data_IF_638492689369
#
_entry.id   IF_638492689369
#
_cell.length_a   1.000
_cell.length_b   1.000
_cell.length_c   1.000
_cell.angle_alpha   90.00
_cell.angle_beta   90.00
_cell.angle_gamma   90.00
#
_symmetry.space_group_name_H-M   'P 1'
#
loop_
_entity.id
_entity.type
_entity.pdbx_description
1 polymer ?
#
# COMPACT_ATOMS: atom_id res chain seq x y z
N UNK A 1 25.12 -25.31 -11.72
CA UNK A 1 24.25 -26.39 -11.16
C UNK A 1 24.31 -27.39 -12.28
N UNK A 2 24.03 -28.80 -10.90
CA UNK A 2 23.92 -30.03 -12.22
C UNK A 2 22.61 -30.59 -12.39
N UNK A 3 22.17 -30.20 -11.78
CA UNK A 3 20.48 -30.39 -11.83
C UNK A 3 20.03 -29.42 -12.41
N UNK A 4 18.60 -29.87 -13.01
CA UNK A 4 17.90 -28.57 -13.96
C UNK A 4 17.46 -27.63 -12.92
N UNK A 5 16.75 -25.89 -13.06
CA UNK A 5 16.26 -25.67 -12.42
C UNK A 5 15.02 -25.74 -12.19
N UNK A 6 14.30 -26.14 -12.70
CA UNK A 6 13.08 -26.57 -12.56
C UNK A 6 12.64 -27.75 -11.80
N UNK A 7 13.82 -28.99 -11.43
CA UNK A 7 14.11 -30.13 -10.38
C UNK A 7 14.08 -29.17 -9.36
N UNK A 8 15.33 -28.20 -9.30
CA UNK A 8 15.89 -27.24 -8.20
C UNK A 8 14.75 -27.02 -7.48
N UNK A 9 13.76 -25.96 -8.22
CA UNK A 9 12.92 -25.11 -8.03
C UNK A 9 11.65 -26.26 -7.07
N UNK A 10 11.77 -27.23 -7.77
CA UNK A 10 10.74 -28.51 -7.59
C UNK A 10 10.77 -29.23 -6.01
N UNK A 11 12.42 -29.57 -5.77
CA UNK A 11 12.91 -29.74 -4.89
C UNK A 11 12.71 -28.99 -3.47
N UNK A 12 13.59 -27.51 -3.92
CA UNK A 12 13.10 -26.72 -2.39
C UNK A 12 11.95 -26.15 -2.25
N UNK A 13 10.79 -26.53 -3.39
CA UNK A 13 9.20 -26.18 -2.82
C UNK A 13 9.23 -27.14 -1.70
N UNK A 14 9.09 -28.44 -2.42
CA UNK A 14 8.98 -29.77 -1.27
C UNK A 14 9.37 -29.45 -0.20
N UNK A 15 10.83 -29.32 0.06
CA UNK A 15 11.51 -29.62 1.08
C UNK A 15 11.24 -28.63 2.49
N UNK A 16 10.91 -27.21 1.63
CA UNK A 16 10.82 -26.18 2.83
C UNK A 16 9.10 -26.70 3.18
N UNK A 17 8.17 -27.68 2.28
CA UNK A 17 7.08 -27.59 3.01
C UNK A 17 6.98 -28.78 3.58
N UNK A 18 8.13 -29.87 3.35
CA UNK A 18 8.13 -31.12 4.04
C UNK A 18 8.93 -30.56 5.64
N UNK A 19 9.95 -29.45 5.72
CA UNK A 19 10.53 -28.89 6.51
C UNK A 19 9.59 -28.37 7.17
N UNK A 20 8.76 -27.48 7.01
CA UNK A 20 7.84 -26.63 7.92
C UNK A 20 6.86 -27.57 9.10
N UNK A 21 6.96 -28.76 8.72
CA UNK A 21 6.08 -30.01 9.95
C UNK A 21 7.21 -30.51 10.62
N UNK A 22 8.42 -31.19 9.93
CA UNK A 22 8.86 -31.86 10.35
C UNK A 22 10.10 -31.88 11.03
N UNK A 23 10.83 -30.43 10.98
CA UNK A 23 11.50 -29.64 11.42
C UNK A 23 12.84 -30.32 11.66
N UNK A 24 12.88 -31.28 11.64
CA UNK A 24 14.03 -32.10 11.22
C UNK A 24 14.56 -33.27 10.76
N UNK A 25 15.14 -33.79 9.95
CA UNK A 25 15.60 -35.21 9.19
C UNK A 25 16.68 -35.33 8.10
N UNK A 26 17.09 -36.46 8.09
CA UNK A 26 18.27 -37.14 7.55
C UNK A 26 18.25 -36.56 5.96
N UNK A 27 19.58 -36.64 5.30
CA UNK A 27 19.17 -36.93 3.52
C UNK A 27 18.72 -38.10 2.89
N UNK A 28 19.09 -39.34 3.89
CA UNK A 28 17.80 -40.31 3.76
C UNK A 28 16.52 -39.98 3.39
N UNK A 29 16.12 -39.84 4.58
CA UNK A 29 14.63 -39.66 5.26
C UNK A 29 13.91 -38.28 3.50
N UNK A 30 14.80 -37.15 3.71
CA UNK A 30 14.14 -36.49 2.85
C UNK A 30 13.99 -37.04 1.62
N UNK A 31 15.06 -37.73 0.94
CA UNK A 31 15.28 -38.37 -0.39
C UNK A 31 14.32 -39.17 -0.51
N UNK A 32 14.10 -40.25 0.08
CA UNK A 32 12.84 -41.38 0.37
C UNK A 32 11.14 -40.85 0.34
N UNK A 33 10.86 -39.54 0.86
CA UNK A 33 9.73 -39.43 0.73
C UNK A 33 9.68 -38.10 -0.39
N UNK A 34 10.81 -37.44 -1.16
CA UNK A 34 10.37 -37.33 -2.21
C UNK A 34 10.42 -37.92 -2.86
N UNK A 35 11.05 -38.66 -3.43
CA UNK A 35 10.91 -39.72 -4.25
C UNK A 35 9.73 -40.74 -4.33
N UNK A 36 9.38 -40.36 -3.26
CA UNK A 36 7.57 -41.01 -3.29
C UNK A 36 6.49 -40.50 -4.17
N UNK A 37 6.77 -38.93 -3.98
CA UNK A 37 5.75 -37.86 -4.70
C UNK A 37 6.43 -37.25 -5.86
N UNK A 38 7.82 -37.09 -6.09
CA UNK A 38 7.91 -36.57 -7.11
C UNK A 38 8.78 -38.12 -8.01
N UNK A 39 8.68 -38.88 -8.20
CA UNK A 39 9.20 -40.04 -9.18
C UNK A 39 10.28 -39.60 -10.19
N UNK A 40 9.15 -38.65 -11.03
CA UNK A 40 9.90 -38.43 -12.28
C UNK A 40 10.83 -37.59 -11.96
N UNK A 41 11.09 -36.46 -11.31
CA UNK A 41 12.25 -35.36 -10.96
C UNK A 41 13.35 -36.10 -10.56
N UNK A 42 12.85 -37.50 -9.31
CA UNK A 42 13.66 -37.82 -8.81
C UNK A 42 14.79 -38.34 -9.83
N UNK A 43 14.21 -39.53 -10.72
CA UNK A 43 15.02 -40.03 -11.90
C UNK A 43 15.67 -39.47 -12.41
N UNK A 44 15.54 -37.69 -12.93
CA UNK A 44 16.58 -37.02 -13.42
C UNK A 44 17.24 -36.60 -12.89
N UNK A 45 16.94 -35.95 -11.47
CA UNK A 45 17.95 -35.77 -10.74
C UNK A 45 19.23 -36.82 -10.70
N UNK A 46 18.76 -38.16 -10.13
CA UNK A 46 19.82 -39.07 -10.24
C UNK A 46 20.65 -39.36 -11.29
N UNK A 47 19.83 -39.04 -12.45
CA UNK A 47 20.92 -39.13 -13.82
C UNK A 47 21.83 -38.29 -14.08
N UNK A 48 21.72 -36.48 -13.18
CA UNK A 48 22.37 -35.87 -13.47
C UNK A 48 23.44 -35.58 -12.28
N UNK A 49 23.36 -36.43 -10.94
CA UNK A 49 24.40 -36.66 -10.09
C UNK A 49 24.81 -37.58 -10.36
N UNK A 50 24.70 -38.74 -11.26
CA UNK A 50 25.39 -40.05 -11.07
C UNK A 50 26.71 -40.10 -10.62
N UNK A 51 27.82 -39.32 -10.49
CA UNK A 51 29.20 -39.94 -10.15
C UNK A 51 29.11 -39.33 -8.61
N UNK A 52 28.43 -38.58 -7.91
CA UNK A 52 28.35 -37.88 -6.64
C UNK A 52 26.98 -38.60 -5.97
N UNK A 53 26.07 -39.10 -6.22
CA UNK A 53 24.70 -39.97 -5.64
C UNK A 53 23.69 -38.61 -5.33
N UNK A 54 22.66 -38.79 -5.62
CA UNK A 54 21.70 -37.82 -5.26
C UNK A 54 21.76 -37.46 -3.86
N UNK A 55 21.70 -37.99 -2.93
CA UNK A 55 21.84 -38.03 -1.30
C UNK A 55 22.49 -36.97 -1.07
N UNK A 56 24.40 -37.18 -1.64
CA UNK A 56 25.92 -36.57 -1.78
C UNK A 56 25.34 -34.96 -2.39
N UNK A 57 24.57 -34.91 -2.81
CA UNK A 57 24.23 -33.64 -3.96
C UNK A 57 23.20 -32.82 -3.26
N UNK A 58 22.03 -33.60 -2.34
CA UNK A 58 21.39 -32.82 -1.78
C UNK A 58 21.61 -32.30 -0.66
N UNK A 59 22.69 -33.08 0.02
CA UNK A 59 23.28 -32.80 1.62
C UNK A 59 24.68 -31.64 1.31
N UNK A 60 25.26 -31.51 0.20
CA UNK A 60 26.51 -31.31 -0.11
C UNK A 60 26.31 -29.87 -0.69
N UNK A 61 25.23 -29.72 -1.70
CA UNK A 61 24.90 -28.63 -2.59
C UNK A 61 23.85 -28.36 -2.81
N UNK A 62 22.72 -28.41 -1.78
CA UNK A 62 21.51 -27.92 -2.06
C UNK A 62 21.21 -27.51 -0.57
N UNK A 63 21.53 -28.49 0.98
CA UNK A 63 20.98 -28.01 2.17
C UNK A 63 21.99 -27.21 2.57
N UNK A 64 23.11 -27.49 2.60
CA UNK A 64 24.37 -26.84 3.16
C UNK A 64 24.34 -25.50 2.72
N UNK A 65 23.52 -25.08 1.63
CA UNK A 65 23.63 -23.57 0.90
C UNK A 65 22.07 -22.91 1.12
N UNK A 66 21.43 -24.05 2.08
CA UNK A 66 20.18 -23.46 2.19
C UNK A 66 20.40 -22.24 3.53
N UNK A 67 19.64 -21.42 3.61
CA UNK A 67 19.83 -20.27 4.66
C UNK A 67 19.19 -20.78 5.84
N UNK A 68 18.21 -21.51 6.33
CA UNK A 68 17.43 -21.74 6.96
C UNK A 68 17.64 -23.76 7.68
N UNK A 69 18.50 -24.15 6.83
CA UNK A 69 18.71 -24.98 8.24
C UNK A 69 19.98 -25.58 8.38
N UNK A 70 20.43 -25.90 9.32
CA UNK A 70 21.56 -26.63 10.07
C UNK A 70 21.88 -27.90 9.93
N UNK A 71 23.23 -28.61 9.45
CA UNK A 71 23.63 -30.40 10.09
C UNK A 71 23.93 -29.83 11.40
N UNK A 72 23.42 -30.69 12.55
CA UNK A 72 24.23 -31.01 13.45
C UNK A 72 24.17 -32.78 13.79
N UNK A 73 25.42 -33.32 13.73
CA UNK A 73 25.73 -34.73 13.92
C UNK A 73 24.50 -35.46 12.87
N UNK A 74 24.61 -34.70 11.49
CA UNK A 74 24.14 -35.74 10.02
C UNK A 74 23.15 -35.79 10.22
N UNK A 75 22.59 -34.79 10.86
CA UNK A 75 20.98 -34.35 10.80
C UNK A 75 20.42 -33.31 10.14
N UNK A 76 19.57 -32.57 9.40
CA UNK A 76 19.50 -31.53 8.67
C UNK A 76 18.03 -30.75 9.94
N UNK A 77 18.45 -29.62 10.62
CA UNK A 77 17.77 -28.80 11.52
C UNK A 77 17.22 -27.78 10.62
N UNK A 78 15.74 -27.16 10.83
CA UNK A 78 15.64 -26.05 10.91
C UNK A 78 15.67 -24.91 11.82
N UNK A 79 16.67 -24.45 10.91
CA UNK A 79 17.37 -23.07 12.06
C UNK A 79 17.48 -21.72 10.70
N UNK A 80 16.49 -21.08 11.09
CA UNK A 80 15.74 -19.55 10.18
C UNK A 80 16.65 -18.70 10.98
N UNK A 81 17.50 -18.10 10.37
CA UNK A 81 17.78 -16.82 10.80
C UNK A 81 16.51 -15.47 10.63
N UNK A 82 17.15 -14.44 11.15
CA UNK A 82 16.12 -13.25 10.95
C UNK A 82 15.60 -13.03 9.99
N UNK A 83 16.16 -13.19 8.78
CA UNK A 83 15.32 -13.18 7.35
C UNK A 83 14.33 -14.10 6.77
N UNK A 84 14.60 -14.89 7.38
CA UNK A 84 13.57 -16.09 7.44
C UNK A 84 12.52 -16.43 8.21
N UNK A 85 10.89 -16.34 7.94
CA UNK A 85 10.22 -17.17 8.76
C UNK A 85 10.54 -18.40 9.29
N UNK A 86 9.91 -18.36 10.95
CA UNK A 86 10.22 -19.31 11.31
C UNK A 86 9.55 -20.46 10.97
N UNK A 87 8.40 -19.98 11.03
CA UNK A 87 7.47 -20.99 10.69
C UNK A 87 7.45 -21.91 9.02
N UNK A 88 7.01 -21.11 8.03
CA UNK A 88 6.82 -21.23 6.41
C UNK A 88 8.57 -21.46 5.88
N UNK A 89 9.55 -20.71 6.32
CA UNK A 89 10.69 -20.64 5.89
C UNK A 89 11.14 -19.86 4.75
N UNK A 90 9.94 -19.04 4.24
CA UNK A 90 10.16 -17.93 3.11
C UNK A 90 11.04 -16.81 3.81
N UNK A 91 11.50 -16.10 3.03
CA UNK A 91 12.10 -15.07 3.02
C UNK A 91 11.35 -14.11 3.53
N UNK A 92 11.40 -12.85 4.70
CA UNK A 92 10.59 -12.26 5.56
C UNK A 92 11.02 -10.85 4.65
N UNK A 93 10.08 -9.90 4.41
CA UNK A 93 10.36 -8.42 4.24
C UNK A 93 11.01 -8.20 5.58
N UNK A 94 12.17 -7.38 5.14
CA UNK A 94 12.78 -6.96 6.25
C UNK A 94 12.18 -5.94 7.48
N UNK A 95 11.30 -5.09 6.77
CA UNK A 95 10.55 -4.23 7.57
C UNK A 95 9.16 -5.31 8.21
N UNK A 96 8.54 -5.89 7.29
CA UNK A 96 7.24 -6.40 7.31
C UNK A 96 7.12 -7.51 7.99
N UNK A 97 7.35 -7.66 10.30
CA UNK A 97 7.33 -9.19 10.60
C UNK A 97 6.70 -9.26 11.62
N UNK A 98 6.54 -10.06 12.42
CA UNK A 98 6.15 -10.42 13.62
C UNK A 98 7.45 -11.13 14.24
N UNK A 99 7.47 -10.64 15.59
CA UNK A 99 8.40 -11.39 16.32
C UNK A 99 8.19 -12.17 17.41
N UNK A 100 9.09 -13.24 18.03
CA UNK A 100 8.68 -13.74 19.33
C UNK A 100 9.99 -13.37 20.49
N UNK A 101 9.42 -13.80 21.83
CA UNK A 101 10.50 -13.36 22.68
C UNK A 101 11.86 -14.15 22.46
N UNK A 102 12.32 -14.91 21.46
CA UNK A 102 13.35 -15.55 21.15
C UNK A 102 13.86 -15.21 20.29
N UNK A 103 13.32 -14.05 19.21
CA UNK A 103 14.04 -13.18 18.34
C UNK A 103 13.68 -14.25 16.99
N UNK A 104 12.62 -15.21 17.22
CA UNK A 104 11.97 -15.85 16.23
C UNK A 104 11.28 -14.79 15.25
N UNK A 105 10.99 -14.80 13.77
CA UNK A 105 10.21 -13.81 13.14
C UNK A 105 9.50 -14.53 12.03
N UNK A 106 8.02 -13.95 11.81
CA UNK A 106 7.01 -14.57 11.31
C UNK A 106 6.56 -13.65 10.09
N UNK A 107 5.98 -13.96 9.41
CA UNK A 107 5.64 -13.28 8.09
C UNK A 107 4.25 -12.67 8.05
N UNK A 108 3.45 -13.53 9.22
CA UNK A 108 2.24 -13.31 9.46
C UNK A 108 1.79 -13.83 10.75
N UNK A 109 0.66 -13.49 11.46
CA UNK A 109 0.17 -13.97 12.73
C UNK A 109 -0.39 -15.57 12.54
N UNK A 110 -0.85 -15.72 11.12
CA UNK A 110 -1.01 -17.23 10.76
C UNK A 110 0.30 -18.34 10.87
N UNK A 111 1.20 -17.26 10.49
CA UNK A 111 2.93 -18.46 10.32
C UNK A 111 2.86 -18.72 12.34
N UNK A 112 3.04 -17.35 12.96
CA UNK A 112 3.23 -17.61 14.04
C UNK A 112 2.28 -18.69 15.66
N UNK A 113 0.67 -18.17 14.98
CA UNK A 113 -0.16 -19.49 15.69
C UNK A 113 0.44 -20.83 15.18
N UNK A 114 0.65 -21.27 13.84
CA UNK A 114 0.74 -22.49 13.75
C UNK A 114 2.10 -22.91 14.22
N UNK A 115 2.78 -22.26 14.16
CA UNK A 115 4.44 -22.16 15.07
C UNK A 115 3.70 -22.69 16.79
N UNK A 116 3.10 -21.88 16.98
CA UNK A 116 2.33 -21.97 18.51
C UNK A 116 1.41 -23.61 18.88
N UNK A 117 0.49 -24.19 18.15
CA UNK A 117 0.60 -25.33 17.49
C UNK A 117 1.36 -26.01 17.11
N UNK A 118 1.99 -25.75 16.64
CA UNK A 118 3.28 -27.06 16.25
C UNK A 118 3.74 -27.38 17.72
N UNK A 119 4.43 -26.56 18.41
CA UNK A 119 4.97 -26.42 19.60
C UNK A 119 3.84 -27.15 20.38
N UNK A 120 2.52 -26.93 20.65
CA UNK A 120 1.83 -27.51 21.83
C UNK A 120 1.61 -29.22 21.36
N UNK A 121 1.29 -29.44 20.76
CA UNK A 121 1.23 -31.02 19.87
C UNK A 121 2.31 -31.69 20.20
N UNK A 122 3.26 -31.33 20.87
CA UNK A 122 4.49 -31.86 21.57
C UNK A 122 4.32 -32.12 23.06
N UNK A 123 3.86 -33.40 23.45
CA UNK A 123 4.16 -33.96 24.65
C UNK A 123 4.68 -34.27 25.73
N UNK A 124 6.48 -34.21 25.24
CA UNK A 124 7.42 -34.34 26.12
C UNK A 124 8.53 -33.49 26.16
N UNK A 125 8.58 -32.99 27.38
CA UNK A 125 9.91 -31.89 27.31
C UNK A 125 11.12 -32.54 26.85
N UNK A 126 11.70 -34.06 26.35
CA UNK A 126 12.32 -34.17 25.72
C UNK A 126 12.26 -34.18 24.19
N UNK A 127 10.89 -34.32 23.83
CA UNK A 127 11.07 -33.65 22.64
C UNK A 127 11.22 -32.45 21.88
N UNK A 128 10.79 -32.02 22.76
CA UNK A 128 10.37 -30.10 22.86
C UNK A 128 12.19 -29.28 22.87
N UNK A 129 12.82 -30.14 23.64
CA UNK A 129 14.74 -29.84 23.54
C UNK A 129 15.31 -30.30 22.33
N UNK A 130 14.46 -30.60 21.57
CA UNK A 130 15.04 -31.79 19.92
C UNK A 130 14.67 -30.20 18.83
N UNK A 131 13.64 -29.83 19.08
CA UNK A 131 13.56 -28.15 18.46
C UNK A 131 14.48 -27.16 18.50
N UNK A 132 14.90 -26.71 17.72
CA UNK A 132 15.76 -25.72 18.00
C UNK A 132 15.40 -23.95 18.16
N UNK A 133 13.31 -24.42 18.69
CA UNK A 133 12.79 -23.28 17.99
C UNK A 133 12.35 -22.99 19.83
N UNK A 134 12.00 -22.44 20.69
CA UNK A 134 11.41 -21.82 21.87
C UNK A 134 10.66 -21.12 21.54
N UNK A 135 9.54 -21.11 21.16
CA UNK A 135 8.64 -20.01 20.96
C UNK A 135 7.74 -19.48 22.50
N UNK A 136 7.81 -18.14 22.44
CA UNK A 136 7.60 -17.81 23.64
C UNK A 136 6.39 -16.40 23.24
N UNK A 137 5.33 -16.71 23.88
CA UNK A 137 4.68 -15.30 23.22
C UNK A 137 5.24 -13.83 23.61
N UNK A 138 5.14 -13.30 23.20
CA UNK A 138 5.56 -11.52 24.09
C UNK A 138 4.63 -11.48 24.85
N UNK A 139 4.85 -12.23 26.06
CA UNK A 139 3.15 -11.29 26.99
C UNK A 139 3.83 -10.47 27.62
N UNK A 140 3.88 -9.50 27.05
CA UNK A 140 4.17 -7.38 27.82
C UNK A 140 2.87 -6.85 27.53
N UNK A 141 3.04 -5.64 28.06
CA UNK A 141 1.34 -5.33 28.16
C UNK A 141 0.80 -4.38 26.86
N UNK A 142 1.59 -5.03 25.75
CA UNK A 142 2.08 -3.83 24.44
C UNK A 142 1.89 -4.93 23.39
N UNK A 143 1.62 -6.51 23.44
CA UNK A 143 1.90 -7.47 22.48
C UNK A 143 0.33 -7.12 21.75
N UNK A 144 -1.11 -6.77 22.57
CA UNK A 144 -1.84 -6.86 21.46
C UNK A 144 -1.97 -5.32 20.51
N UNK A 145 -1.31 -4.23 21.08
CA UNK A 145 -1.22 -2.94 20.61
C UNK A 145 -0.46 -3.28 19.20
N UNK A 146 1.08 -3.95 19.72
CA UNK A 146 1.56 -4.13 18.33
C UNK A 146 1.27 -5.51 17.34
N UNK A 147 0.32 -6.27 17.45
CA UNK A 147 -0.34 -7.19 17.11
C UNK A 147 -1.43 -6.16 15.90
N UNK A 148 -1.98 -5.65 16.46
CA UNK A 148 -2.98 -4.73 15.61
C UNK A 148 -2.19 -4.00 14.77
N UNK A 149 -1.29 -3.03 15.05
CA UNK A 149 -0.28 -2.40 14.80
C UNK A 149 0.52 -3.07 13.48
N UNK A 150 0.96 -4.26 13.18
CA UNK A 150 1.27 -4.52 12.37
C UNK A 150 0.62 -5.22 11.37
N UNK A 151 -0.88 -5.46 11.22
CA UNK A 151 -1.62 -5.26 10.48
C UNK A 151 -2.13 -4.29 9.78
N UNK A 152 -2.01 -3.21 10.37
CA UNK A 152 -2.22 -1.52 9.76
C UNK A 152 -0.62 -1.47 8.98
N UNK A 153 0.57 -1.76 9.26
CA UNK A 153 1.42 -1.30 8.91
C UNK A 153 1.88 -2.17 7.41
N UNK A 154 1.63 -3.73 7.55
CA UNK A 154 1.58 -4.42 6.47
C UNK A 154 0.65 -3.93 5.58
N UNK A 155 -0.74 -3.39 5.44
CA UNK A 155 -1.29 -2.84 4.65
C UNK A 155 -1.07 -1.68 4.12
N UNK A 156 -0.14 -0.61 4.64
CA UNK A 156 0.37 0.52 4.19
C UNK A 156 1.58 0.69 3.96
N UNK A 157 2.34 -0.11 4.04
CA UNK A 157 3.81 -0.39 4.22
C UNK A 157 4.20 -0.41 2.09
N UNK A 158 3.22 -1.28 1.92
CA UNK A 158 4.00 -1.42 0.52
C UNK A 158 3.56 -0.50 -0.37
N UNK A 159 2.61 -0.13 -0.15
CA UNK A 159 1.94 1.30 -0.41
C UNK A 159 2.68 2.61 -0.78
N UNK A 160 3.10 3.00 0.45
CA UNK A 160 4.27 4.17 0.92
C UNK A 160 5.68 3.33 0.27
N UNK A 161 5.83 2.50 0.53
CA UNK A 161 7.09 1.87 -0.08
C UNK A 161 7.57 2.79 -2.02
N UNK A 162 6.10 1.97 -2.42
CA UNK A 162 6.10 2.18 -3.73
C UNK A 162 6.18 4.04 -4.30
N UNK A 163 4.94 4.88 -3.54
CA UNK A 163 5.39 5.95 -3.80
C UNK A 163 6.60 6.89 -3.51
N UNK A 164 7.00 6.34 -2.59
CA UNK A 164 8.66 6.86 -1.84
C UNK A 164 9.82 6.28 -2.85
N UNK A 165 9.78 5.46 -3.74
CA UNK A 165 10.71 4.70 -4.23
C UNK A 165 11.35 5.37 -5.91
N UNK A 166 9.72 6.22 -6.16
CA UNK A 166 9.96 5.90 -7.54
C UNK A 166 9.32 7.63 -7.99
N UNK A 167 9.82 7.40 -9.31
CA UNK A 167 9.37 9.30 -9.59
C UNK A 167 8.01 9.21 -10.28
N UNK A 168 7.26 10.13 -9.30
CA UNK A 168 5.71 9.48 -9.40
C UNK A 168 5.39 10.98 -10.46
N UNK A 169 4.30 10.71 -11.45
CA UNK A 169 3.87 11.47 -12.28
C UNK A 169 2.80 12.48 -11.57
N UNK A 170 2.84 13.91 -12.06
CA UNK A 170 1.85 14.52 -10.97
C UNK A 170 0.23 14.46 -11.75
N UNK A 171 -0.74 13.22 -11.83
CA UNK A 171 -1.97 13.13 -12.36
C UNK A 171 -2.70 13.15 -11.25
N UNK A 172 -4.18 13.57 -11.40
CA UNK A 172 -4.75 13.39 -10.26
C UNK A 172 -4.96 12.28 -9.44
N UNK A 173 -5.01 11.10 -10.21
CA UNK A 173 -5.30 9.67 -9.85
C UNK A 173 -3.93 9.72 -8.31
N UNK A 174 -2.96 9.59 -8.82
CA UNK A 174 -2.03 9.40 -7.84
C UNK A 174 -1.74 10.64 -6.57
N UNK A 175 -2.10 12.03 -6.92
CA UNK A 175 -2.62 12.96 -6.24
C UNK A 175 -3.06 12.24 -4.93
N UNK A 176 -4.62 12.06 -5.42
CA UNK A 176 -5.77 11.92 -4.31
C UNK A 176 -4.92 10.40 -3.83
N UNK A 177 -4.15 9.39 -4.61
CA UNK A 177 -3.92 8.09 -3.86
C UNK A 177 -3.23 8.32 -2.27
N UNK A 178 -2.37 9.13 -2.92
CA UNK A 178 -1.10 10.07 -1.85
C UNK A 178 -1.81 10.72 -0.82
N UNK A 179 -2.47 11.39 -1.35
CA UNK A 179 -3.44 12.09 0.06
C UNK A 179 -4.20 11.03 0.67
N UNK A 180 -4.59 10.15 0.15
CA UNK A 180 -5.72 8.82 1.36
C UNK A 180 -4.50 8.07 1.78
N UNK A 181 -3.30 7.86 1.18
CA UNK A 181 -2.22 7.20 2.41
C UNK A 181 -1.69 8.43 3.22
N UNK A 182 -1.46 9.49 3.17
CA UNK A 182 -1.38 10.17 4.20
C UNK A 182 -1.95 10.52 4.81
N UNK A 183 -3.71 10.45 4.69
CA UNK A 183 -4.86 10.36 5.26
C UNK A 183 -4.23 9.30 6.60
N UNK A 184 -4.51 7.94 6.17
CA UNK A 184 -4.56 6.37 6.60
C UNK A 184 -3.40 6.86 7.43
N UNK A 185 -1.98 6.77 7.57
CA UNK A 185 -0.73 6.98 8.02
C UNK A 185 -0.85 7.92 9.19
N UNK A 186 -1.41 8.56 9.23
CA UNK A 186 -1.44 10.30 9.96
C UNK A 186 -3.08 9.46 11.11
N UNK A 187 -3.53 8.59 10.69
CA UNK A 187 -4.78 8.12 11.45
C UNK A 187 -3.83 6.96 12.39
N UNK A 188 -3.31 6.22 11.58
CA UNK A 188 -2.31 5.57 12.36
C UNK A 188 -1.31 5.96 13.64
N UNK A 189 -0.48 6.90 13.06
CA UNK A 189 0.57 7.49 14.07
C UNK A 189 -0.13 8.47 14.94
N UNK A 190 -0.96 8.99 15.04
CA UNK A 190 -1.74 10.27 15.65
C UNK A 190 -2.69 9.44 16.77
N UNK A 191 -2.73 8.14 16.61
CA UNK A 191 -4.00 7.44 17.29
C UNK A 191 -3.13 7.52 18.68
N UNK A 192 -4.33 7.48 19.94
CA UNK A 192 -3.54 7.90 21.29
C UNK A 192 -3.44 6.25 21.55
N UNK A 193 -3.42 5.19 21.22
CA UNK A 193 -3.27 3.72 21.41
C UNK A 193 -1.98 4.08 21.68
N UNK A 194 -1.14 4.40 20.83
CA UNK A 194 0.35 4.00 21.10
C UNK A 194 0.87 5.60 21.58
N UNK A 195 0.81 6.61 22.44
CA UNK A 195 0.91 7.74 23.26
C UNK A 195 1.93 7.43 23.83
N UNK A 196 1.70 6.02 24.55
CA UNK A 196 2.34 5.19 25.97
C UNK A 196 3.95 5.25 25.04
N UNK A 197 3.95 4.43 23.72
CA UNK A 197 5.39 3.86 23.24
C UNK A 197 5.98 5.21 22.44
N UNK A 198 5.23 6.38 21.95
CA UNK A 198 6.51 7.70 21.99
C UNK A 198 6.43 8.05 22.66
N UNK A 199 5.96 7.86 24.13
CA UNK A 199 6.83 8.59 25.28
C UNK A 199 7.89 7.99 25.94
N UNK A 200 7.56 7.07 25.83
CA UNK A 200 8.79 5.86 26.50
C UNK A 200 10.18 5.44 25.65
N UNK A 201 9.53 5.85 24.29
CA UNK A 201 10.80 5.52 22.74
C UNK A 201 11.06 3.91 22.26
N UNK A 202 9.54 3.09 22.98
CA UNK A 202 9.67 1.72 23.03
C UNK A 202 10.80 1.17 23.76
N UNK A 203 11.12 1.50 25.02
CA UNK A 203 12.20 0.95 26.21
C UNK A 203 11.35 -0.03 27.15
N UNK A 204 9.62 -0.32 26.81
CA UNK A 204 9.13 -0.57 27.71
C UNK A 204 8.95 -2.30 27.76
N UNK A 205 9.84 -2.61 26.95
CA UNK A 205 9.73 -3.85 26.23
C UNK A 205 9.61 -4.56 24.95
N UNK A 206 10.03 -5.72 24.62
CA UNK A 206 9.72 -6.06 23.26
C UNK A 206 9.21 -5.39 22.16
N UNK A 207 7.95 -5.50 22.02
CA UNK A 207 6.62 -5.64 21.57
C UNK A 207 6.82 -4.07 21.40
N UNK A 208 6.78 -3.49 22.64
CA UNK A 208 7.14 -1.96 22.63
C UNK A 208 8.16 -0.97 21.69
N UNK A 209 9.44 -2.11 21.67
CA UNK A 209 10.33 -1.84 20.77
C UNK A 209 10.05 -1.65 19.53
N UNK A 210 9.29 -2.78 19.00
CA UNK A 210 9.10 -3.44 17.85
C UNK A 210 7.71 -1.93 17.42
N UNK A 211 6.79 -1.93 18.14
CA UNK A 211 5.77 -1.39 18.06
C UNK A 211 6.75 0.48 17.59
N UNK A 212 7.71 1.29 18.52
CA UNK A 212 7.73 2.07 18.25
C UNK A 212 8.79 2.39 16.79
N UNK A 213 9.43 0.79 16.42
CA UNK A 213 10.45 0.90 14.91
C UNK A 213 9.21 1.13 13.57
N UNK A 214 7.90 0.12 14.11
CA UNK A 214 6.88 0.40 12.73
C UNK A 214 6.53 1.79 12.67
N UNK A 215 6.44 2.47 13.89
CA UNK A 215 5.70 3.60 13.95
C UNK A 215 7.08 4.58 13.48
N UNK A 216 8.29 4.95 14.06
CA UNK A 216 9.34 5.82 13.28
C UNK A 216 9.15 5.04 11.40
N UNK A 217 9.03 3.79 11.26
CA UNK A 217 9.11 3.58 9.65
C UNK A 217 7.78 4.68 8.90
N UNK A 218 6.77 4.57 9.93
CA UNK A 218 5.95 5.03 9.21
C UNK A 218 5.94 6.28 8.98
N UNK A 219 6.67 7.13 10.58
CA UNK A 219 6.19 8.78 10.21
C UNK A 219 7.35 9.43 9.09
N UNK A 220 8.62 8.36 8.89
CA UNK A 220 9.55 9.31 7.68
C UNK A 220 9.35 8.36 6.29
N UNK A 221 7.71 7.50 5.96
CA UNK A 221 7.69 8.00 5.20
C UNK A 221 6.22 8.63 4.92
N UNK A 222 5.85 8.63 6.04
CA UNK A 222 4.83 10.44 5.89
C UNK A 222 5.18 11.55 5.31
N UNK A 223 6.83 12.06 5.63
CA UNK A 223 7.39 12.98 6.06
C UNK A 223 7.89 13.08 4.49
N UNK A 224 8.21 12.17 3.70
CA UNK A 224 8.33 11.97 2.91
C UNK A 224 7.25 11.99 1.15
N UNK A 225 6.14 11.60 1.75
CA UNK A 225 5.16 11.62 1.16
C UNK A 225 3.92 12.85 1.19
N UNK A 226 4.21 13.56 2.37
CA UNK A 226 4.16 14.88 2.10
C UNK A 226 5.01 15.91 1.32
N UNK A 227 6.13 15.63 1.44
CA UNK A 227 7.06 16.34 0.58
C UNK A 227 6.58 16.01 -0.83
N UNK A 228 6.37 14.49 -1.13
CA UNK A 228 5.66 14.16 -2.37
C UNK A 228 4.59 15.05 -3.26
N UNK A 229 3.63 15.05 -2.40
CA UNK A 229 2.25 15.81 -2.07
C UNK A 229 2.30 17.40 -2.54
N UNK A 230 3.39 18.08 -1.77
CA UNK A 230 3.76 19.41 -2.02
C UNK A 230 4.59 19.58 -3.88
N UNK A 231 5.22 18.71 -3.80
CA UNK A 231 5.99 18.84 -5.11
C UNK A 231 4.87 18.49 -6.47
N UNK A 232 3.88 17.48 -6.30
CA UNK A 232 2.77 17.40 -7.04
C UNK A 232 1.61 18.48 -7.33
N UNK A 233 1.88 19.37 -6.23
CA UNK A 233 0.80 20.67 -6.44
C UNK A 233 1.70 21.60 -7.18
N UNK A 234 2.76 21.51 -7.25
CA UNK A 234 3.32 22.64 -8.82
C UNK A 234 3.45 22.19 -10.19
N UNK A 235 3.60 20.70 -9.84
CA UNK A 235 3.24 20.03 -11.41
C UNK A 235 2.27 19.45 -11.71
N UNK A 236 0.92 19.49 -11.29
CA UNK A 236 0.11 19.00 -11.92
C UNK A 236 -0.90 19.96 -12.82
N UNK A 237 -1.89 19.08 -13.52
CA UNK A 237 -2.88 20.16 -13.93
C UNK A 237 -3.85 21.19 -13.29
N UNK A 238 -3.68 22.57 -13.68
CA UNK A 238 -5.04 23.29 -12.51
C UNK A 238 -5.83 23.16 -12.82
N UNK A 239 -7.21 22.76 -11.52
CA UNK A 239 -8.52 22.57 -11.64
C UNK A 239 -9.36 23.14 -12.67
N UNK A 240 -10.04 22.67 -13.32
CA UNK A 240 -11.44 22.78 -14.46
C UNK A 240 -12.02 23.74 -13.50
N UNK A 241 -12.00 24.51 -13.53
CA UNK A 241 -13.53 25.78 -13.34
C UNK A 241 -14.39 26.15 -14.39
N UNK A 242 -15.56 26.42 -14.42
CA UNK A 242 -16.46 27.30 -15.29
C UNK A 242 -17.00 27.75 -14.43
N UNK A 243 -17.47 28.78 -14.72
CA UNK A 243 -18.44 29.92 -14.48
C UNK A 243 -19.59 30.35 -15.31
N UNK A 244 -20.97 29.53 -14.91
CA UNK A 244 -22.28 29.73 -15.10
C UNK A 244 -22.70 30.90 -14.88
N UNK A 245 -23.44 31.43 -16.30
CA UNK A 245 -23.99 32.38 -15.85
C UNK A 245 -25.07 32.57 -16.44
N UNK A 246 -26.21 32.77 -15.64
CA UNK A 246 -27.47 32.34 -16.28
C UNK A 246 -28.25 33.96 -16.22
N UNK A 247 -28.54 34.44 -17.81
CA UNK A 247 -29.44 35.87 -17.86
C UNK A 247 -31.04 35.10 -18.25
N UNK A 248 -31.78 36.02 -17.74
CA UNK A 248 -32.81 36.13 -17.66
C UNK A 248 -33.65 36.79 -18.57
N UNK A 249 -33.04 36.46 -19.57
CA UNK A 249 -33.02 37.82 -20.82
C UNK A 249 -35.02 37.48 -21.47
N UNK A 250 -35.62 36.82 -21.26
CA UNK A 250 -37.32 37.14 -21.31
C UNK A 250 -37.65 38.05 -20.86
N UNK A 251 -37.32 38.87 -20.31
CA UNK A 251 -38.06 40.29 -19.41
C UNK A 251 -37.46 41.43 -20.04
N UNK A 252 -36.82 41.69 -20.71
CA UNK A 252 -36.23 43.54 -21.20
C UNK A 252 -36.20 43.45 -22.90
N UNK A 253 -36.31 44.98 -22.83
CA UNK A 253 -36.16 45.08 -24.39
C UNK A 253 -35.14 45.43 -25.21
N UNK A 254 -35.52 44.69 -26.54
CA UNK A 254 -34.20 43.60 -27.55
C UNK A 254 -33.58 45.28 -28.09
N UNK A 255 -33.40 46.28 -27.48
CA UNK A 255 -32.56 47.31 -28.71
C UNK A 255 -31.22 47.57 -27.22
N UNK A 256 -31.96 47.77 -25.86
CA UNK A 256 -30.31 47.74 -25.18
C UNK A 256 -29.10 46.04 -24.63
N UNK A 257 -30.37 45.30 -25.13
CA UNK A 257 -29.77 44.10 -24.38
C UNK A 257 -28.76 43.82 -26.19
N UNK A 258 -29.40 43.82 -26.89
CA UNK A 258 -28.39 43.87 -28.52
C UNK A 258 -27.69 44.63 -28.43
N UNK A 259 -27.10 45.72 -27.89
CA UNK A 259 -26.18 46.50 -28.17
C UNK A 259 -24.94 45.56 -27.02
N UNK A 260 -25.26 45.57 -25.95
CA UNK A 260 -24.30 44.91 -25.12
C UNK A 260 -23.76 43.70 -25.56
N UNK A 261 -24.88 42.55 -25.83
CA UNK A 261 -24.21 41.46 -26.73
C UNK A 261 -23.38 42.11 -27.56
N UNK A 262 -23.70 42.87 -28.87
CA UNK A 262 -22.88 43.03 -29.55
C UNK A 262 -21.14 43.79 -29.06
N UNK A 263 -20.96 44.22 -27.65
CA UNK A 263 -20.24 44.92 -27.16
C UNK A 263 -19.33 43.76 -26.39
N UNK A 264 -19.73 42.67 -25.91
CA UNK A 264 -19.31 41.33 -25.63
C UNK A 264 -18.57 40.70 -27.02
N UNK A 265 -19.29 40.04 -27.69
CA UNK A 265 -18.64 39.59 -29.05
C UNK A 265 -17.94 40.64 -29.83
N UNK A 266 -17.69 41.77 -29.53
CA UNK A 266 -16.15 42.77 -30.06
C UNK A 266 -15.39 42.47 -29.18
N UNK A 267 -15.56 42.77 -27.69
CA UNK A 267 -13.99 41.96 -27.06
C UNK A 267 -13.24 41.10 -27.05
N UNK A 268 -14.27 39.92 -26.65
CA UNK A 268 -14.07 38.64 -26.72
C UNK A 268 -14.35 38.00 -27.73
N UNK A 269 -13.16 37.72 -28.45
CA UNK A 269 -13.45 37.28 -29.50
C UNK A 269 -14.03 35.59 -29.18
N UNK A 270 -14.33 34.34 -30.01
CA UNK A 270 -15.33 33.41 -30.00
C UNK A 270 -14.37 32.00 -29.54
N UNK A 271 -14.26 32.07 -28.12
CA UNK A 271 -13.17 31.16 -27.30
C UNK A 271 -13.18 31.54 -25.82
N UNK A 272 -13.25 32.38 -25.62
CA UNK A 272 -13.29 33.14 -23.89
C UNK A 272 -14.24 33.28 -23.48
N UNK A 273 -15.23 32.70 -24.15
CA UNK A 273 -16.58 32.67 -23.40
C UNK A 273 -17.48 31.56 -24.27
N UNK A 274 -18.32 30.92 -23.87
CA UNK A 274 -19.09 29.72 -24.70
C UNK A 274 -20.91 30.07 -24.44
N UNK A 275 -21.09 30.48 -25.53
CA UNK A 275 -22.46 30.74 -25.61
C UNK A 275 -23.17 28.83 -25.56
N UNK A 276 -24.22 28.52 -24.54
CA UNK A 276 -24.48 27.06 -24.36
C UNK A 276 -25.69 27.28 -24.88
N UNK A 277 -26.81 28.53 -24.66
CA UNK A 277 -28.07 28.85 -25.56
C UNK A 277 -28.36 30.82 -24.59
N UNK A 278 -29.05 30.48 -25.43
CA UNK A 278 -29.64 32.04 -25.80
C UNK A 278 -29.13 32.61 -24.04
N UNK A 279 -29.97 31.86 -22.91
CA UNK A 279 -29.96 32.46 -21.44
C UNK A 279 -28.77 31.85 -20.36
N UNK A 280 -27.90 30.83 -21.22
CA UNK A 280 -26.61 30.00 -20.54
C UNK A 280 -25.54 30.17 -20.94
N UNK A 281 -24.27 31.19 -20.13
CA UNK A 281 -23.74 31.52 -20.59
C UNK A 281 -22.03 30.61 -19.99
N UNK A 282 -21.35 29.83 -20.23
CA UNK A 282 -19.78 29.17 -19.51
C UNK A 282 -18.51 30.30 -20.25
N UNK A 283 -17.90 30.65 -19.18
CA UNK A 283 -16.33 31.40 -18.42
C UNK A 283 -15.81 30.62 -18.30
N UNK A 284 -14.36 29.97 -18.70
CA UNK A 284 -13.54 29.32 -17.82
C UNK A 284 -12.47 30.51 -17.13
N UNK A 285 -12.55 31.79 -17.31
CA UNK A 285 -11.90 32.65 -16.94
C UNK A 285 -12.49 34.06 -15.89
N UNK A 286 -12.15 34.14 -14.77
CA UNK A 286 -13.11 34.86 -13.76
C UNK A 286 -13.24 36.27 -14.45
N UNK A 287 -11.97 37.10 -14.66
CA UNK A 287 -12.10 38.80 -15.07
C UNK A 287 -12.78 38.50 -15.89
N UNK A 288 -13.29 37.56 -17.21
CA UNK A 288 -13.94 37.34 -18.17
C UNK A 288 -15.45 37.69 -17.54
N UNK A 289 -16.03 36.72 -16.55
CA UNK A 289 -16.88 36.17 -16.16
C UNK A 289 -17.20 37.47 -14.94
N UNK A 290 -16.37 38.25 -14.82
CA UNK A 290 -16.35 39.88 -13.64
C UNK A 290 -16.87 40.73 -14.57
N UNK A 291 -16.76 40.99 -15.45
CA UNK A 291 -16.58 41.74 -16.80
C UNK A 291 -18.28 41.55 -17.29
N UNK A 292 -18.34 40.06 -17.73
CA UNK A 292 -19.86 40.30 -18.25
C UNK A 292 -21.07 40.39 -17.11
N UNK A 293 -20.39 40.10 -16.13
CA UNK A 293 -21.24 40.38 -14.34
C UNK A 293 -21.40 42.07 -14.58
N UNK A 294 -20.34 42.82 -14.56
CA UNK A 294 -20.25 44.39 -15.23
C UNK A 294 -20.99 44.87 -16.01
N UNK A 295 -21.13 43.71 -17.27
CA UNK A 295 -21.81 44.59 -18.57
C UNK A 295 -23.57 44.25 -17.91
N UNK A 296 -23.79 43.45 -17.07
CA UNK A 296 -25.13 42.88 -16.49
C UNK A 296 -26.38 44.14 -15.70
N UNK A 297 -25.00 44.52 -14.72
CA UNK A 297 -25.33 45.70 -13.78
C UNK A 297 -25.73 46.90 -14.32
N UNK A 298 -24.43 47.30 -15.54
CA UNK A 298 -24.68 48.68 -16.13
C UNK A 298 -25.87 48.65 -16.96
N UNK A 299 -26.94 47.74 -17.23
CA UNK A 299 -28.30 47.23 -18.08
C UNK A 299 -29.32 46.95 -17.15
N UNK A 300 -29.12 46.59 -16.00
CA UNK A 300 -29.91 46.35 -14.89
C UNK A 300 -30.97 44.94 -15.18
N UNK A 301 -29.69 44.05 -15.71
CA UNK A 301 -30.08 43.10 -16.38
C UNK A 301 -30.16 41.76 -15.07
N UNK A 302 -31.39 40.85 -14.70
CA UNK A 302 -30.82 40.14 -13.96
C UNK A 302 -29.87 39.06 -14.59
N UNK A 303 -29.49 38.29 -13.47
CA UNK A 303 -28.41 37.12 -13.64
C UNK A 303 -28.47 36.34 -12.40
N UNK A 304 -27.39 35.49 -12.42
CA UNK A 304 -26.84 34.05 -11.96
C UNK A 304 -26.02 33.89 -12.43
N UNK A 305 -24.77 33.82 -11.17
CA UNK A 305 -23.61 32.88 -11.55
C UNK A 305 -23.59 31.64 -10.54
N UNK A 306 -23.46 30.70 -11.31
CA UNK A 306 -22.68 29.23 -10.88
C UNK A 306 -21.13 29.10 -10.77
N UNK A 307 -20.30 28.94 -9.82
CA UNK A 307 -19.21 28.24 -10.20
C UNK A 307 -19.06 27.03 -10.08
N UNK A 308 -19.05 26.35 -11.23
CA UNK A 308 -18.51 24.76 -11.53
C UNK A 308 -17.19 24.33 -11.57
N UNK A 309 -17.06 23.86 -10.32
CA UNK A 309 -15.62 22.42 -10.55
C UNK A 309 -15.72 22.15 -11.37
N UNK A 310 -14.73 20.83 -11.72
CA UNK A 310 -14.64 19.97 -12.42
C UNK A 310 -13.54 18.92 -12.22
N UNK A 311 -14.16 17.53 -11.60
CA UNK A 311 -13.44 16.34 -11.18
C UNK A 311 -12.67 16.02 -12.07
N UNK A 312 -11.48 15.91 -12.19
CA UNK A 312 -10.00 15.67 -12.81
C UNK A 312 -10.29 14.40 -12.75
N UNK A 313 -11.20 13.69 -12.45
CA UNK A 313 -10.72 12.28 -12.11
C UNK A 313 -12.63 11.61 -13.11
N UNK A 314 -13.27 12.45 -13.69
CA UNK A 314 -14.58 11.87 -13.41
C UNK A 314 -15.28 12.99 -15.21
N UNK A 315 -14.78 13.77 -14.74
CA UNK A 315 -14.85 14.95 -15.88
C UNK A 315 -16.38 15.26 -15.49
N UNK A 316 -16.46 15.47 -14.48
CA UNK A 316 -18.21 15.66 -14.23
C UNK A 316 -18.35 17.18 -13.49
N UNK A 317 -19.43 17.90 -14.05
CA UNK A 317 -19.20 19.43 -13.14
C UNK A 317 -19.86 18.70 -11.64
N UNK A 318 -19.77 19.46 -10.91
CA UNK A 318 -20.17 19.64 -9.48
C UNK A 318 -20.75 21.13 -8.82
N UNK A 319 -21.53 21.58 -8.49
CA UNK A 319 -21.88 22.82 -8.50
C UNK A 319 -22.35 23.23 -6.92
N UNK A 320 -22.09 22.16 -6.02
CA UNK A 320 -21.64 21.86 -4.50
C UNK A 320 -20.64 21.82 -4.02
N UNK A 321 -20.01 23.10 -3.85
CA UNK A 321 -18.52 22.70 -3.24
C UNK A 321 -18.39 22.25 -1.65
N UNK A 322 -19.30 23.02 -1.09
CA UNK A 322 -19.52 22.34 0.41
C UNK A 322 -20.46 21.04 0.61
N UNK A 323 -20.63 20.66 0.06
CA UNK A 323 -21.33 19.17 0.23
C UNK A 323 -20.65 17.77 -0.71
N UNK A 324 -20.12 18.19 -1.57
CA UNK A 324 -20.03 16.90 -2.50
C UNK A 324 -18.79 17.07 -3.27
N UNK A 325 -17.60 17.54 -2.51
CA UNK A 325 -15.95 18.06 -2.61
C UNK A 325 -15.64 17.44 -1.04
N UNK A 326 -14.17 16.54 -1.42
CA UNK A 326 -13.40 16.29 -0.29
C UNK A 326 -11.65 17.24 -1.19
N UNK A 327 -11.48 17.78 0.23
CA UNK A 327 -10.32 19.04 -0.46
C UNK A 327 -9.07 18.12 0.21
N UNK A 328 -7.93 18.40 -0.72
CA UNK A 328 -6.89 18.13 -0.62
C UNK A 328 -6.43 19.40 0.29
N UNK A 329 -4.61 19.08 0.97
CA UNK A 329 -4.56 20.26 1.78
C UNK A 329 -4.09 21.65 1.01
N UNK A 330 -4.08 21.65 -0.26
CA UNK A 330 -3.65 22.54 -1.53
C UNK A 330 -4.84 23.26 -1.85
N UNK A 331 -6.50 22.66 -2.00
CA UNK A 331 -7.85 23.39 -2.51
C UNK A 331 -7.74 22.84 -3.97
N UNK A 332 -7.32 21.25 -3.72
CA UNK A 332 -7.82 20.61 -5.31
C UNK A 332 -8.73 19.54 -4.42
N UNK A 333 -9.46 20.21 -5.35
CA UNK A 333 -11.19 19.45 -5.21
C UNK A 333 -11.28 17.90 -5.73
N UNK A 334 -11.95 16.99 -5.24
CA UNK A 334 -12.14 15.80 -5.44
C UNK A 334 -13.70 15.17 -5.58
N UNK A 335 -14.93 15.11 -6.40
CA UNK A 335 -16.00 14.60 -6.07
C UNK A 335 -16.00 13.19 -4.95
N UNK A 336 -16.93 13.70 -4.65
CA UNK A 336 -17.21 12.31 -3.48
C UNK A 336 -17.52 11.14 -3.86
N UNK A 337 -18.06 10.54 -5.34
CA UNK A 337 -18.13 9.57 -5.70
C UNK A 337 -16.65 8.71 -6.21
N UNK A 338 -15.51 9.68 -6.58
CA UNK A 338 -14.65 9.57 -7.01
C UNK A 338 -13.74 9.45 -5.88
N UNK A 339 -13.60 9.95 -4.55
CA UNK A 339 -12.94 10.24 -3.47
C UNK A 339 -13.28 9.29 -2.59
N UNK A 340 -14.60 8.62 -2.45
CA UNK A 340 -15.16 7.33 -1.79
C UNK A 340 -14.83 6.27 -2.73
N UNK A 341 -15.00 6.19 -4.06
CA UNK A 341 -14.30 5.49 -4.95
C UNK A 341 -12.69 4.54 -4.23
N UNK A 342 -11.97 5.61 -4.39
CA UNK A 342 -10.77 5.01 -4.02
C UNK A 342 -10.51 4.98 -3.09
N UNK A 343 -11.13 5.81 -1.91
CA UNK A 343 -10.91 5.37 -0.48
C UNK A 343 -11.49 3.70 -0.54
N UNK A 344 -12.69 3.49 -0.54
CA UNK A 344 -13.01 1.91 -0.30
C UNK A 344 -12.50 0.96 -1.43
N UNK A 345 -12.25 1.19 -2.16
CA UNK A 345 -11.43 0.57 -3.33
C UNK A 345 -10.01 0.23 -3.27
N UNK A 346 -9.22 0.90 -2.31
CA UNK A 346 -8.12 0.48 -1.18
C UNK A 346 -8.29 -0.57 -0.60
N UNK A 347 -8.49 -1.82 -1.12
CA UNK A 347 -8.80 -3.13 -0.05
C UNK A 347 -7.31 -4.14 -0.84
#
# INVERSE_FOLDING_TARGET
MKISKKDYNTFMDWAQKYFRKAREATSDTVLEKFQKEYRTATKRMKKHTKNIGLKAYIGRHIFRNSPWLKSVKGIWQVNPGEDFCAYCLNELDKEIYLFDLNDHYYCDYECMEEMFSLMSELEDDEEKQHLAVEVEEPWDSYWSDCQMLFDQFRDLKPDSRYYVSKEVEATAENHLDILLLIQRIKHVIYSGVYDSVWMNGGHDGPSAWHTYQMLQSLEKDLEKLQELEEKMKDKREPQKVVYRIWNFASTLPEKRSRSMFNRLRRKYKCGEFKEVNASLWDVEDEAVMQYIVGCFKDVRLPYSVEKQLYCELCEKPYSNIETNYNRGKDDYYYCDDCYRYYKDGFK
#
